data_IF_762580590821
#
_entry.id   IF_762580590821
#
_cell.length_a   1.000
_cell.length_b   1.000
_cell.length_c   1.000
_cell.angle_alpha   90.00
_cell.angle_beta   90.00
_cell.angle_gamma   90.00
#
_symmetry.space_group_name_H-M   'P 1'
#
loop_
_entity.id
_entity.type
_entity.pdbx_description
1 polymer ?
#
# COMPACT_ATOMS: atom_id res chain seq x y z
N UNK A 1 17.38 -24.79 -0.10
CA UNK A 1 18.16 -24.17 -0.53
C UNK A 1 18.52 -23.19 0.38
N UNK A 2 19.81 -22.97 1.31
CA UNK A 2 19.94 -22.44 2.29
C UNK A 2 19.37 -21.21 2.20
N UNK A 3 18.67 -20.14 2.90
CA UNK A 3 18.88 -18.51 2.89
C UNK A 3 19.99 -18.26 2.95
N UNK A 4 20.69 -17.53 1.40
CA UNK A 4 21.79 -16.51 1.35
C UNK A 4 21.37 -15.13 2.64
N UNK A 5 22.74 -14.63 3.58
CA UNK A 5 22.10 -13.30 3.86
C UNK A 5 22.04 -12.95 3.07
N UNK A 6 21.44 -11.33 3.29
CA UNK A 6 20.82 -10.75 2.01
C UNK A 6 21.94 -9.95 2.07
N UNK A 7 22.77 -9.52 0.52
CA UNK A 7 23.73 -9.27 -0.07
C UNK A 7 23.26 -7.32 -0.30
N UNK A 8 24.21 -6.84 -0.78
CA UNK A 8 23.87 -5.35 -1.22
C UNK A 8 23.36 -5.27 -2.50
N UNK A 9 23.02 -5.97 -3.06
CA UNK A 9 22.04 -6.04 -4.42
C UNK A 9 20.62 -6.05 -4.30
N UNK A 10 19.91 -6.95 -2.76
CA UNK A 10 19.22 -7.10 -2.20
C UNK A 10 18.14 -6.26 -1.37
N UNK A 11 19.39 -5.04 -0.52
CA UNK A 11 18.70 -4.07 0.40
C UNK A 11 18.70 -2.98 -1.00
N UNK A 12 19.69 -3.12 -2.65
CA UNK A 12 19.33 -2.03 -3.43
C UNK A 12 18.07 -1.71 -3.68
N UNK A 13 17.51 -3.04 -4.13
CA UNK A 13 16.18 -3.61 -4.77
C UNK A 13 14.74 -3.21 -4.09
N UNK A 14 15.13 -3.23 -2.56
CA UNK A 14 14.41 -3.23 -1.27
C UNK A 14 14.18 -1.09 -1.34
N UNK A 15 15.43 -0.82 -1.48
CA UNK A 15 15.52 0.62 -1.57
C UNK A 15 15.00 1.13 -2.99
N UNK A 16 15.30 0.66 -3.43
CA UNK A 16 14.72 1.70 -4.99
C UNK A 16 13.18 1.29 -5.11
N UNK A 17 12.77 -0.16 -4.66
CA UNK A 17 11.30 0.13 -4.25
C UNK A 17 10.69 0.96 -3.03
N UNK A 18 11.44 1.05 -2.33
CA UNK A 18 11.22 2.03 -0.98
C UNK A 18 11.21 3.34 -1.64
N UNK A 19 11.55 3.74 -2.44
CA UNK A 19 11.36 4.78 -3.05
C UNK A 19 10.57 5.53 -4.33
N UNK A 20 10.64 4.12 -5.19
CA UNK A 20 9.31 4.09 -5.86
C UNK A 20 7.80 4.20 -5.41
N UNK A 21 7.75 3.29 -4.51
CA UNK A 21 6.64 3.21 -3.59
C UNK A 21 6.19 4.88 -2.90
N UNK A 22 7.16 5.03 -2.23
CA UNK A 22 7.30 6.66 -1.75
C UNK A 22 6.91 7.75 -2.05
N UNK A 23 7.05 7.44 -3.39
CA UNK A 23 7.31 8.51 -4.69
C UNK A 23 5.73 8.76 -4.79
N UNK A 24 4.83 7.16 -4.57
CA UNK A 24 3.46 7.42 -5.53
C UNK A 24 2.61 8.54 -4.50
N UNK A 25 2.97 8.96 -3.70
CA UNK A 25 1.89 9.85 -2.68
C UNK A 25 2.29 11.56 -3.34
N UNK A 26 3.06 11.80 -3.74
CA UNK A 26 3.60 12.53 -4.24
C UNK A 26 2.92 12.90 -6.10
N UNK A 27 3.49 11.61 -6.57
CA UNK A 27 2.64 11.66 -8.13
C UNK A 27 1.12 11.76 -7.86
N UNK A 28 0.93 11.10 -6.68
CA UNK A 28 -1.21 10.72 -6.49
C UNK A 28 -1.18 12.38 -6.74
N UNK A 29 -0.82 13.14 -5.56
CA UNK A 29 -0.86 14.17 -5.73
C UNK A 29 -1.26 15.78 -6.68
N UNK A 30 -0.28 15.10 -7.81
CA UNK A 30 -0.37 15.86 -8.69
C UNK A 30 -1.03 14.97 -9.53
N UNK A 31 -1.60 14.03 -9.72
CA UNK A 31 -2.81 13.13 -10.41
C UNK A 31 -4.28 14.38 -10.32
N UNK A 32 -4.36 14.10 -8.69
CA UNK A 32 -5.79 14.53 -8.07
C UNK A 32 -5.38 15.97 -8.43
N UNK A 33 -4.94 17.07 -8.98
CA UNK A 33 -4.94 18.71 -9.21
C UNK A 33 -5.83 18.79 -9.91
N UNK A 34 -6.24 17.51 -11.42
CA UNK A 34 -7.22 18.06 -12.10
C UNK A 34 -8.00 16.90 -12.87
N UNK A 35 -8.08 15.34 -11.83
CA UNK A 35 -8.59 13.89 -12.15
C UNK A 35 -8.64 13.56 -10.27
N UNK A 36 -10.05 13.63 -10.46
CA UNK A 36 -10.41 12.83 -9.12
C UNK A 36 -10.44 11.49 -8.63
N UNK A 37 -10.38 11.16 -7.71
CA UNK A 37 -9.78 9.96 -7.40
C UNK A 37 -10.32 8.80 -7.50
N UNK A 38 -11.61 8.85 -8.23
CA UNK A 38 -11.80 7.28 -8.60
C UNK A 38 -11.26 7.05 -10.04
N UNK A 39 -11.25 8.72 -10.58
CA UNK A 39 -10.60 8.39 -12.32
C UNK A 39 -9.63 8.18 -11.85
N UNK A 40 -8.56 8.87 -11.29
CA UNK A 40 -6.90 8.57 -11.01
C UNK A 40 -6.73 7.41 -10.57
N UNK A 41 -7.28 6.41 -9.82
CA UNK A 41 -7.49 5.26 -9.58
C UNK A 41 -7.90 4.10 -10.53
N UNK A 42 -8.62 4.39 -11.34
CA UNK A 42 -9.14 3.58 -12.42
C UNK A 42 -7.94 3.92 -13.66
N UNK A 43 -7.80 4.97 -14.08
CA UNK A 43 -6.22 5.06 -14.92
C UNK A 43 -5.25 4.23 -14.82
N UNK A 44 -4.74 3.96 -13.30
CA UNK A 44 -3.92 3.32 -12.97
C UNK A 44 -3.79 2.05 -12.73
N UNK A 45 -5.14 1.28 -12.47
CA UNK A 45 -5.53 0.24 -12.21
C UNK A 45 -5.61 -0.57 -13.89
N UNK A 46 -5.88 0.34 -14.92
CA UNK A 46 -6.16 -0.17 -15.92
C UNK A 46 -4.96 -0.25 -16.46
N UNK A 47 -3.96 0.53 -16.84
CA UNK A 47 -2.73 0.52 -17.23
C UNK A 47 -1.91 -0.39 -16.42
N UNK A 48 -1.61 -0.62 -14.87
CA UNK A 48 -1.26 -1.59 -14.18
C UNK A 48 -1.96 -2.88 -14.95
N UNK A 49 -3.52 -3.34 -15.29
CA UNK A 49 -3.68 -4.54 -15.80
C UNK A 49 -3.28 -5.30 -16.59
N UNK A 50 -3.41 -4.16 -17.84
CA UNK A 50 -2.62 -4.04 -19.47
C UNK A 50 -1.45 -5.04 -19.31
N UNK A 51 -0.53 -4.27 -18.48
CA UNK A 51 1.15 -4.66 -18.06
C UNK A 51 0.90 -5.81 -17.58
N UNK A 52 0.35 -6.10 -16.46
CA UNK A 52 0.34 -7.75 -15.85
C UNK A 52 -0.56 -8.39 -16.44
N UNK A 53 -1.60 -8.03 -17.46
CA UNK A 53 -1.98 -9.44 -18.06
C UNK A 53 -1.04 -9.85 -19.31
N UNK A 54 -0.32 -9.04 -19.63
CA UNK A 54 0.73 -9.25 -20.80
C UNK A 54 1.95 -10.00 -19.98
N UNK A 55 2.41 -9.50 -18.98
CA UNK A 55 2.87 -10.48 -18.06
C UNK A 55 3.09 -11.92 -18.09
N UNK A 56 1.54 -12.01 -17.42
CA UNK A 56 0.97 -12.95 -17.17
C UNK A 56 0.76 -14.50 -18.85
N UNK A 57 0.60 -13.29 -19.68
CA UNK A 57 0.38 -14.40 -20.96
C UNK A 57 1.99 -15.16 -21.44
N UNK A 58 3.03 -13.70 -21.19
CA UNK A 58 4.14 -14.31 -21.68
C UNK A 58 4.84 -15.24 -20.72
N UNK A 59 4.38 -15.15 -19.67
CA UNK A 59 4.53 -16.56 -18.51
C UNK A 59 3.63 -17.35 -18.60
N UNK A 60 3.30 -17.49 -19.45
CA UNK A 60 2.42 -18.97 -19.61
C UNK A 60 1.40 -19.07 -19.18
N UNK A 61 0.86 -17.98 -17.90
CA UNK A 61 0.03 -18.02 -17.01
C UNK A 61 -1.41 -17.70 -17.18
N UNK A 62 -2.28 -18.53 -17.07
CA UNK A 62 -4.15 -18.04 -17.76
C UNK A 62 -4.12 -17.44 -16.46
N UNK A 63 -5.11 -16.45 -16.89
CA UNK A 63 -5.87 -16.05 -15.62
C UNK A 63 -6.78 -16.92 -14.64
N UNK A 64 -7.42 -17.35 -13.63
CA UNK A 64 -7.95 -18.27 -12.79
C UNK A 64 -9.58 -18.47 -13.36
N UNK A 65 -9.66 -19.69 -13.68
CA UNK A 65 -11.18 -20.28 -13.95
C UNK A 65 -12.15 -20.53 -12.78
N UNK A 66 -11.66 -20.69 -11.55
CA UNK A 66 -12.77 -20.87 -10.83
C UNK A 66 -12.79 -19.67 -10.33
N UNK A 67 -14.50 -20.24 -10.11
CA UNK A 67 -15.41 -18.70 -9.64
C UNK A 67 -14.91 -18.66 -7.75
N UNK A 68 -14.29 -19.62 -7.21
CA UNK A 68 -14.02 -19.61 -5.64
C UNK A 68 -12.56 -18.49 -5.68
N UNK A 69 -11.90 -18.99 -6.45
CA UNK A 69 -10.51 -18.02 -6.62
C UNK A 69 -11.08 -16.68 -7.36
N UNK A 70 -11.73 -16.34 -7.83
CA UNK A 70 -12.47 -15.07 -8.22
C UNK A 70 -12.63 -14.31 -6.88
N UNK A 71 -13.93 -15.40 -6.18
CA UNK A 71 -14.45 -14.46 -5.28
C UNK A 71 -13.25 -14.00 -3.84
N UNK A 72 -11.80 -14.69 -3.98
CA UNK A 72 -10.86 -14.38 -2.93
C UNK A 72 -9.71 -13.17 -3.71
N UNK A 73 -9.86 -12.86 -5.03
CA UNK A 73 -9.30 -12.11 -5.89
C UNK A 73 -10.31 -11.16 -5.87
N UNK A 74 -11.25 -11.06 -6.03
CA UNK A 74 -12.38 -9.80 -5.61
C UNK A 74 -12.51 -9.15 -4.30
N UNK A 75 -12.11 -10.16 -2.94
CA UNK A 75 -11.88 -9.58 -1.76
C UNK A 75 -10.42 -8.79 -1.63
N UNK A 76 -9.05 -9.30 -1.83
CA UNK A 76 -7.99 -9.09 -2.45
C UNK A 76 -8.23 -7.70 -3.07
N UNK A 77 -8.76 -8.05 -4.08
CA UNK A 77 -8.99 -6.15 -4.82
C UNK A 77 -9.13 -5.31 -4.47
N UNK A 78 -10.46 -5.63 -4.09
CA UNK A 78 -11.17 -4.31 -2.99
C UNK A 78 -10.42 -3.52 -1.63
N UNK A 79 -9.88 -4.70 -0.97
CA UNK A 79 -8.63 -4.31 0.06
C UNK A 79 -7.53 -4.02 0.00
N UNK A 80 -6.88 -4.85 -1.23
CA UNK A 80 -5.25 -4.23 -2.02
C UNK A 80 -5.47 -3.41 -2.42
N UNK A 81 -6.24 -2.77 -2.97
CA UNK A 81 -6.16 -1.62 -4.69
C UNK A 81 -7.11 -0.94 -5.14
N UNK A 82 -8.29 -0.96 -5.14
CA UNK A 82 -9.63 -0.48 -5.30
C UNK A 82 -9.89 0.64 -4.18
N UNK A 83 -10.51 0.22 -2.63
CA UNK A 83 -10.70 0.73 -1.77
C UNK A 83 -9.26 2.21 -1.53
N UNK A 84 -8.27 0.93 -1.09
CA UNK A 84 -7.07 1.91 -0.50
C UNK A 84 -6.54 3.05 -1.85
N UNK A 85 -6.69 2.71 -2.98
CA UNK A 85 -6.10 3.66 -3.78
C UNK A 85 -6.63 4.57 -4.19
N UNK A 86 -8.20 4.74 -4.07
CA UNK A 86 -9.35 5.44 -4.07
C UNK A 86 -9.38 6.29 -2.78
N UNK A 87 -9.06 5.79 -1.45
CA UNK A 87 -9.29 6.39 -0.43
C UNK A 87 -7.44 7.46 -0.03
N UNK A 88 -6.50 6.74 -0.29
CA UNK A 88 -5.44 7.57 -0.86
C UNK A 88 -5.67 8.97 -1.77
N UNK A 89 -5.75 9.05 -2.91
CA UNK A 89 -6.32 9.76 -3.70
C UNK A 89 -7.35 10.46 -3.72
N UNK A 90 -8.42 10.28 -2.88
CA UNK A 90 -9.33 11.26 -2.51
C UNK A 90 -8.89 11.61 -1.11
N UNK A 91 -8.02 10.88 -0.25
CA UNK A 91 -7.15 11.98 0.88
C UNK A 91 -6.55 12.99 0.19
N UNK A 92 -5.99 12.98 -0.63
CA UNK A 92 -4.61 14.37 -1.46
C UNK A 92 -5.26 15.02 -1.82
N UNK A 93 -6.26 15.13 -2.62
CA UNK A 93 -7.24 15.76 -2.99
C UNK A 93 -7.27 17.37 -2.01
N UNK A 94 -7.42 16.84 -0.68
CA UNK A 94 -6.59 18.08 0.40
C UNK A 94 -5.63 17.86 0.90
N UNK A 95 -5.20 16.87 1.52
CA UNK A 95 -4.07 16.90 2.42
C UNK A 95 -2.51 16.74 1.36
N UNK A 96 -1.48 17.04 2.08
CA UNK A 96 -0.08 16.80 1.22
C UNK A 96 0.16 15.67 1.22
N UNK A 97 1.08 15.27 0.29
CA UNK A 97 1.69 14.15 -0.20
C UNK A 97 2.13 13.88 1.28
N UNK A 98 3.28 14.36 1.36
CA UNK A 98 3.97 13.79 2.70
C UNK A 98 3.10 13.43 4.02
N UNK A 99 2.26 14.38 4.37
CA UNK A 99 1.11 13.79 5.26
C UNK A 99 0.64 12.72 4.93
N UNK A 100 0.20 12.30 4.00
CA UNK A 100 -0.46 10.70 3.62
C UNK A 100 0.37 9.81 3.80
N UNK A 101 1.69 9.97 3.47
CA UNK A 101 2.94 8.96 3.51
C UNK A 101 3.38 8.87 5.29
N UNK A 102 2.80 9.72 6.04
CA UNK A 102 3.16 9.45 7.86
C UNK A 102 1.93 8.69 7.91
N UNK A 103 0.93 8.71 7.47
CA UNK A 103 -0.16 8.07 7.93
C UNK A 103 -0.46 6.74 7.26
N UNK A 104 0.08 6.36 6.36
CA UNK A 104 0.41 5.06 5.68
C UNK A 104 1.10 4.17 6.44
N UNK A 105 2.24 5.00 7.25
CA UNK A 105 3.36 4.16 7.97
C UNK A 105 2.63 3.32 9.41
N UNK A 106 1.14 3.65 9.70
CA UNK A 106 0.34 2.56 10.57
C UNK A 106 0.15 1.36 10.15
N UNK A 107 -0.24 1.30 8.90
CA UNK A 107 -0.21 0.15 8.09
C UNK A 107 -0.01 -1.63 8.57
N UNK A 108 1.46 -1.64 8.72
CA UNK A 108 2.21 -2.97 9.40
C UNK A 108 0.96 -2.85 11.09
N UNK A 109 0.76 -2.18 11.35
CA UNK A 109 -0.07 -1.95 13.27
C UNK A 109 -1.07 -2.65 12.77
N UNK A 110 -1.75 -1.79 11.95
CA UNK A 110 -3.37 -2.59 11.18
C UNK A 110 -3.65 -3.85 10.96
N UNK A 111 -2.27 -4.39 10.56
CA UNK A 111 -1.95 -5.81 9.93
C UNK A 111 -1.88 -6.71 10.96
N UNK A 112 -1.22 -6.69 11.93
CA UNK A 112 -1.37 -7.11 13.14
C UNK A 112 -2.37 -6.66 14.31
N UNK A 113 -2.46 -6.06 14.28
CA UNK A 113 -4.29 -5.98 15.20
C UNK A 113 -5.37 -6.91 13.80
N UNK A 114 -5.40 -6.83 12.93
CA UNK A 114 -6.36 -7.73 12.21
C UNK A 114 -6.13 -9.18 12.02
N UNK A 115 -4.44 -9.38 11.84
CA UNK A 115 -4.06 -10.75 11.81
C UNK A 115 -4.53 -11.36 13.44
N UNK A 116 -4.61 -10.73 14.58
CA UNK A 116 -5.18 -11.13 16.04
C UNK A 116 -6.52 -11.26 15.86
N UNK A 117 -7.55 -10.47 15.11
CA UNK A 117 -8.91 -10.78 15.26
C UNK A 117 -9.15 -12.22 14.37
N UNK A 118 -8.21 -12.04 13.62
CA UNK A 118 -9.07 -12.81 12.40
C UNK A 118 -8.46 -14.34 12.03
N UNK A 119 -7.57 -14.34 12.65
CA UNK A 119 -6.59 -15.12 12.29
C UNK A 119 -6.49 -16.39 13.86
N UNK A 120 -5.99 -17.93 13.82
CA UNK A 120 -6.06 -18.40 14.82
C UNK A 120 -4.62 -18.40 15.36
N UNK A 121 -3.58 -18.17 14.77
CA UNK A 121 -1.92 -18.71 14.90
C UNK A 121 -1.54 -17.26 15.46
N UNK A 122 -2.00 -15.94 14.81
CA UNK A 122 -1.30 -15.07 15.01
C UNK A 122 -1.96 -14.06 16.18
N UNK A 123 -1.87 -14.30 17.32
CA UNK A 123 -2.39 -13.51 18.35
C UNK A 123 -1.37 -12.51 19.68
N UNK A 124 -2.09 -11.35 19.38
CA UNK A 124 -1.01 -10.26 19.93
C UNK A 124 -0.73 -10.77 21.42
N UNK A 125 0.90 -9.75 21.70
CA UNK A 125 1.36 -10.06 22.82
C UNK A 125 1.60 -8.87 23.39
N UNK A 126 2.25 -8.47 24.71
CA UNK A 126 2.35 -7.37 24.99
C UNK A 126 3.19 -6.42 24.18
N UNK A 127 4.56 -6.99 23.08
CA UNK A 127 5.40 -5.89 22.23
C UNK A 127 3.85 -5.60 21.10
N UNK A 128 3.63 -6.16 20.66
CA UNK A 128 2.04 -6.05 19.75
C UNK A 128 1.30 -5.20 19.93
N UNK A 129 0.83 -5.24 20.94
CA UNK A 129 0.18 -4.27 21.62
C UNK A 129 0.62 -3.26 21.86
N UNK A 130 1.52 -2.75 22.48
CA UNK A 130 2.37 -1.43 22.66
C UNK A 130 2.67 -1.13 21.39
N UNK A 131 3.16 -1.87 20.31
CA UNK A 131 3.24 -1.06 19.10
C UNK A 131 2.08 -0.59 18.47
N UNK A 132 0.99 -1.33 18.95
CA UNK A 132 -0.75 -0.88 18.14
C UNK A 132 -0.31 0.53 18.62
N UNK A 133 -0.52 1.01 20.25
CA UNK A 133 -0.49 2.07 21.24
C UNK A 133 0.61 2.82 20.41
N UNK A 134 1.60 2.71 19.73
CA UNK A 134 2.52 4.02 19.74
C UNK A 134 1.71 4.37 18.28
N UNK A 135 1.33 2.85 17.57
CA UNK A 135 0.70 3.67 16.11
C UNK A 135 -0.34 4.87 16.08
N UNK A 136 -1.32 4.42 17.42
CA UNK A 136 -2.24 5.40 17.45
C UNK A 136 -2.08 6.51 18.20
N UNK A 137 -1.32 6.65 18.88
CA UNK A 137 -0.59 7.67 19.61
C UNK A 137 0.37 8.56 18.58
N UNK A 138 0.60 8.13 18.13
CA UNK A 138 1.25 8.63 16.60
C UNK A 138 0.42 9.54 15.69
N UNK A 139 -0.71 8.59 15.21
CA UNK A 139 -2.07 9.10 14.81
C UNK A 139 -2.40 10.21 14.83
N UNK A 140 -2.91 10.16 16.56
CA UNK A 140 -3.04 11.66 17.41
C UNK A 140 -2.30 12.50 17.41
N UNK A 141 -0.92 12.24 17.42
CA UNK A 141 0.20 13.33 17.34
C UNK A 141 -0.55 13.94 16.04
N UNK A 142 -0.56 13.23 14.73
CA UNK A 142 -0.63 13.85 13.36
C UNK A 142 -1.70 14.66 13.32
N UNK A 143 -2.85 14.22 13.51
CA UNK A 143 -3.84 14.56 13.02
C UNK A 143 -4.10 15.78 14.48
N UNK A 144 -4.07 15.58 15.44
CA UNK A 144 -3.95 16.71 16.70
C UNK A 144 -5.56 16.03 17.49
N UNK A 145 -5.59 16.28 18.88
CA UNK A 145 -6.72 16.07 19.75
C UNK A 145 -7.62 16.89 19.36
N UNK A 146 -7.36 18.17 19.21
CA UNK A 146 -8.83 18.73 19.03
C UNK A 146 -9.79 18.36 17.72
N UNK A 147 -8.87 18.10 16.42
CA UNK A 147 -9.49 17.89 15.75
C UNK A 147 -10.22 16.64 15.18
N UNK A 148 -9.99 16.04 16.38
CA UNK A 148 -10.48 14.76 16.46
C UNK A 148 -12.23 14.88 17.06
N UNK A 149 -12.17 15.30 17.82
CA UNK A 149 -13.71 16.28 18.59
C UNK A 149 -14.30 16.82 17.56
N UNK A 150 -14.12 17.80 16.90
CA UNK A 150 -14.87 17.70 15.69
C UNK A 150 -14.23 17.66 14.64
N UNK A 151 -15.08 16.45 13.42
CA UNK A 151 -14.41 16.12 12.39
C UNK A 151 -14.28 16.95 11.08
N UNK A 152 -14.00 17.68 10.88
CA UNK A 152 -13.91 18.62 9.24
C UNK A 152 -13.39 17.70 8.33
N UNK A 153 -13.69 18.46 7.28
CA UNK A 153 -13.05 17.62 5.98
C UNK A 153 -11.56 17.02 6.11
N UNK A 154 -10.99 18.24 6.63
CA UNK A 154 -9.63 17.99 6.48
C UNK A 154 -9.25 16.43 7.21
N UNK A 155 -10.17 16.49 8.53
CA UNK A 155 -9.65 15.26 9.21
C UNK A 155 -10.61 14.24 8.85
N UNK A 156 -11.43 13.97 7.77
CA UNK A 156 -12.15 13.05 7.10
C UNK A 156 -10.67 12.55 6.16
N UNK A 157 -10.75 13.28 5.40
CA UNK A 157 -9.28 13.20 4.65
C UNK A 157 -8.14 12.27 4.97
N UNK A 158 -7.63 12.53 6.20
CA UNK A 158 -6.64 11.84 6.91
C UNK A 158 -7.20 10.36 7.28
N UNK A 159 -8.20 10.65 7.86
CA UNK A 159 -8.99 9.50 7.99
C UNK A 159 -9.07 8.38 7.06
N UNK A 160 -9.60 8.73 6.22
CA UNK A 160 -9.43 7.64 4.77
C UNK A 160 -8.46 7.58 4.18
N UNK A 161 -6.97 8.38 4.43
CA UNK A 161 -6.03 7.98 4.16
C UNK A 161 -5.55 6.71 5.26
N UNK A 162 -5.72 6.93 6.79
CA UNK A 162 -5.25 6.06 7.53
C UNK A 162 -6.29 4.94 7.40
N UNK A 163 -7.53 4.59 6.76
CA UNK A 163 -8.50 3.27 6.40
C UNK A 163 -7.65 2.67 5.52
N UNK A 164 -6.93 3.04 4.31
CA UNK A 164 -6.03 2.73 3.59
C UNK A 164 -5.32 1.39 3.80
N UNK A 165 -4.33 2.16 5.11
CA UNK A 165 -3.78 1.34 5.54
C UNK A 165 -4.20 0.37 6.36
N UNK A 166 -5.45 0.27 7.24
CA UNK A 166 -6.23 -0.59 7.22
C UNK A 166 -6.70 -1.72 6.35
N UNK A 167 -6.59 -1.46 5.07
CA UNK A 167 -7.16 -2.27 4.36
C UNK A 167 -6.13 -3.04 3.49
N UNK A 168 -5.12 -2.41 3.66
CA UNK A 168 -3.95 -3.26 3.39
C UNK A 168 -3.34 -4.52 4.64
N UNK A 169 -3.79 -4.29 5.65
CA UNK A 169 -3.63 -5.27 6.90
C UNK A 169 -5.06 -6.31 6.11
N UNK A 170 -6.22 -6.09 5.71
CA UNK A 170 -7.22 -6.96 5.67
C UNK A 170 -6.35 -8.18 4.35
N UNK A 171 -6.08 -7.25 3.55
CA UNK A 171 -5.39 -7.81 2.15
C UNK A 171 -4.68 -8.85 2.77
N UNK A 172 -3.54 -8.30 3.43
CA UNK A 172 -2.20 -9.05 3.87
C UNK A 172 -3.19 -10.56 4.26
N UNK A 173 -3.99 -11.04 5.01
CA UNK A 173 -5.09 -11.80 5.71
C UNK A 173 -5.40 -12.50 4.41
N UNK A 174 -6.31 -11.90 3.80
CA UNK A 174 -7.02 -12.26 2.49
C UNK A 174 -6.00 -12.89 1.24
N UNK A 175 -5.17 -12.00 1.39
CA UNK A 175 -4.19 -12.68 0.01
C UNK A 175 -3.44 -14.28 0.34
N UNK A 176 -3.31 -14.58 1.92
CA UNK A 176 -3.05 -16.06 2.20
C UNK A 176 -3.24 -17.20 1.84
N UNK A 177 -4.32 -16.82 1.50
CA UNK A 177 -5.45 -18.28 0.86
C UNK A 177 -4.98 -18.00 -1.30
N UNK A 178 -4.44 -17.38 -1.55
CA UNK A 178 -4.22 -17.47 -2.95
C UNK A 178 -2.50 -17.64 -3.29
N UNK A 179 -1.81 -17.98 -1.85
CA UNK A 179 -0.43 -18.71 -2.19
C UNK A 179 -0.58 -20.06 -2.92
N UNK A 180 0.50 -19.99 -3.74
CA UNK A 180 0.87 -21.24 -4.48
C UNK A 180 0.21 -20.93 -5.99
N UNK A 181 -0.80 -19.86 -5.83
CA UNK A 181 -1.26 -19.87 -7.30
C UNK A 181 -0.25 -18.80 -8.35
N UNK A 182 -0.27 -19.10 -9.63
CA UNK A 182 0.36 -18.56 -10.57
C UNK A 182 0.47 -16.65 -10.11
N UNK A 183 1.37 -16.37 -9.74
CA UNK A 183 1.66 -14.89 -9.55
C UNK A 183 1.24 -13.60 -10.40
N UNK A 184 1.75 -14.17 -11.21
CA UNK A 184 1.68 -13.06 -12.85
C UNK A 184 0.09 -13.11 -12.73
N UNK A 185 -0.55 -13.76 -12.64
CA UNK A 185 -1.96 -14.10 -13.42
C UNK A 185 -3.05 -13.63 -12.19
N UNK A 186 -2.44 -13.91 -10.91
CA UNK A 186 -3.31 -13.20 -9.62
C UNK A 186 -2.88 -11.61 -9.80
N UNK A 187 -2.04 -11.37 -10.01
CA UNK A 187 -1.89 -9.86 -10.10
C UNK A 187 -2.67 -8.85 -11.20
N UNK A 188 -2.75 -9.67 -12.30
CA UNK A 188 -3.06 -9.30 -13.59
C UNK A 188 -4.86 -9.62 -12.73
N UNK A 189 -5.24 -10.36 -12.24
CA UNK A 189 -6.63 -10.74 -12.15
C UNK A 189 -7.41 -9.54 -10.93
N UNK A 190 -6.05 -9.30 -9.92
CA UNK A 190 -6.16 -8.13 -8.94
C UNK A 190 -6.51 -6.90 -9.67
N UNK A 191 -5.64 -6.17 -10.63
CA UNK A 191 -5.67 -5.32 -10.71
C UNK A 191 -7.26 -5.22 -11.87
N UNK A 192 -7.57 -6.52 -12.82
CA UNK A 192 -9.11 -6.24 -13.50
C UNK A 192 -10.32 -6.03 -12.73
N UNK A 193 -10.30 -6.97 -11.55
CA UNK A 193 -11.29 -6.50 -10.50
C UNK A 193 -11.22 -5.45 -9.82
N UNK A 194 -10.43 -5.09 -9.45
CA UNK A 194 -10.22 -3.63 -8.81
C UNK A 194 -10.28 -2.81 -9.83
N UNK A 195 -10.03 -2.30 -11.15
CA UNK A 195 -10.58 -1.78 -12.00
C UNK A 195 -12.00 -1.82 -12.57
N UNK A 196 -12.32 -2.51 -12.19
CA UNK A 196 -14.04 -2.99 -12.61
C UNK A 196 -14.66 -2.41 -11.34
N UNK A 197 -14.06 -2.66 -10.39
CA UNK A 197 -15.00 -2.51 -8.97
C UNK A 197 -15.16 -0.36 -8.92
N UNK A 198 -14.02 -0.20 -9.56
CA UNK A 198 -13.69 1.55 -9.27
C UNK A 198 -14.78 2.06 -10.48
N UNK A 199 -14.61 1.80 -11.46
CA UNK A 199 -15.68 2.13 -13.08
C UNK A 199 -16.72 2.56 -12.85
N UNK A 200 -17.91 2.28 -11.20
CA UNK A 200 -18.86 3.03 -11.62
C UNK A 200 -18.90 4.38 -10.30
N UNK A 201 -17.96 4.32 -9.58
CA UNK A 201 -17.43 5.29 -9.38
C UNK A 201 -17.02 6.94 -10.01
N UNK A 202 -16.21 6.48 -10.83
CA UNK A 202 -15.49 6.81 -11.29
C UNK A 202 -16.39 7.76 -12.94
N UNK A 203 -17.63 7.27 -12.91
CA UNK A 203 -18.68 7.23 -13.86
C UNK A 203 -19.99 8.37 -13.42
N UNK A 204 -20.24 7.84 -12.10
CA UNK A 204 -21.33 8.16 -11.34
C UNK A 204 -20.87 9.43 -10.44
N UNK A 205 -19.67 10.13 -9.58
CA UNK A 205 -19.21 10.70 -9.25
C UNK A 205 -18.22 12.00 -9.46
N UNK A 206 -17.49 11.01 -10.64
CA UNK A 206 -16.26 12.48 -11.09
C UNK A 206 -16.35 12.74 -12.53
N UNK A 207 -17.55 11.89 -13.15
CA UNK A 207 -18.34 12.15 -14.74
C UNK A 207 -16.68 12.37 -15.40
N UNK A 208 -16.18 10.87 -15.76
CA UNK A 208 -14.77 11.21 -16.15
C UNK A 208 -14.75 11.68 -17.71
N UNK A 209 -16.15 12.24 -18.29
CA UNK A 209 -16.30 12.84 -19.16
C UNK A 209 -16.57 14.38 -19.72
N UNK A 210 -16.52 14.57 -18.31
CA UNK A 210 -16.67 16.75 -18.17
C UNK A 210 -15.13 16.98 -17.75
N UNK A 211 -14.25 15.87 -17.25
CA UNK A 211 -12.79 16.19 -17.31
C UNK A 211 -12.13 16.92 -18.15
N UNK A 212 -11.56 18.41 -17.85
CA UNK A 212 -10.22 18.73 -17.87
C UNK A 212 -9.13 18.25 -17.60
N UNK A 213 -8.44 17.31 -18.36
CA UNK A 213 -7.04 16.96 -17.87
C UNK A 213 -6.14 17.68 -18.49
N UNK A 214 -5.28 18.01 -17.23
CA UNK A 214 -4.04 18.68 -17.56
C UNK A 214 -2.47 17.51 -18.14
N UNK A 215 -1.76 18.06 -19.10
CA UNK A 215 -0.96 16.89 -19.55
C UNK A 215 0.23 16.45 -17.70
N UNK A 216 -0.11 17.16 -17.41
CA UNK A 216 0.48 16.36 -15.79
C UNK A 216 0.02 15.35 -14.60
N UNK A 217 -1.68 15.92 -14.90
CA UNK A 217 -2.77 14.76 -14.70
C UNK A 217 -2.35 13.46 -15.12
N UNK A 218 -2.45 13.85 -16.54
CA UNK A 218 -2.60 12.62 -16.94
C UNK A 218 -0.95 11.71 -17.39
N UNK A 219 -0.11 12.19 -16.78
CA UNK A 219 1.33 11.79 -16.82
C UNK A 219 1.57 10.83 -15.62
N UNK A 220 1.05 11.60 -14.60
CA UNK A 220 1.48 11.70 -13.06
C UNK A 220 0.52 9.86 -12.97
N UNK A 221 -0.79 9.73 -13.71
CA UNK A 221 -1.44 9.00 -14.01
C UNK A 221 -0.79 7.66 -15.22
N UNK A 222 -0.43 7.61 -15.75
CA UNK A 222 0.41 6.68 -16.78
C UNK A 222 1.79 6.05 -15.79
N UNK A 223 2.42 7.06 -15.27
CA UNK A 223 3.44 6.98 -14.25
C UNK A 223 3.08 5.93 -12.73
N UNK A 224 1.56 6.65 -12.28
CA UNK A 224 1.49 5.57 -11.34
C UNK A 224 0.79 3.97 -12.16
N UNK A 225 0.23 3.59 -12.81
CA UNK A 225 0.18 2.34 -13.26
C UNK A 225 1.13 1.91 -13.83
N UNK A 226 2.17 2.54 -14.67
CA UNK A 226 3.60 1.74 -15.11
C UNK A 226 4.70 1.22 -14.10
N UNK A 227 5.15 2.57 -13.30
CA UNK A 227 6.37 2.51 -13.08
C UNK A 227 5.64 2.07 -10.91
N UNK A 228 4.99 2.94 -10.35
CA UNK A 228 4.37 2.32 -8.83
C UNK A 228 3.71 1.30 -8.48
N UNK A 229 2.77 0.70 -9.98
CA UNK A 229 2.33 -0.31 -9.83
C UNK A 229 2.32 -1.81 -10.27
N UNK A 230 2.49 -1.63 -12.17
CA UNK A 230 2.65 -3.14 -12.63
C UNK A 230 4.53 -3.08 -12.15
N UNK A 231 5.28 -2.33 -12.83
CA UNK A 231 6.67 -2.72 -12.48
C UNK A 231 6.89 -2.71 -10.68
N UNK A 232 6.86 -1.93 -9.89
CA UNK A 232 6.67 -2.54 -8.35
C UNK A 232 6.10 -3.82 -7.88
N UNK A 233 4.85 -4.18 -8.64
CA UNK A 233 4.72 -5.38 -8.15
C UNK A 233 5.86 -6.50 -8.59
N UNK A 234 6.14 -6.33 -9.99
CA UNK A 234 6.69 -7.24 -10.54
C UNK A 234 8.28 -7.08 -9.64
N UNK A 235 8.69 -5.74 -9.13
CA UNK A 235 10.02 -6.12 -8.17
C UNK A 235 9.33 -6.32 -7.02
N UNK A 236 8.46 -6.26 -6.19
CA UNK A 236 7.83 -6.99 -5.00
C UNK A 236 8.03 -8.71 -5.35
N UNK A 237 7.76 -8.86 -6.44
CA UNK A 237 7.92 -10.64 -6.42
C UNK A 237 9.14 -11.02 -6.03
N UNK A 238 10.50 -10.02 -6.71
CA UNK A 238 11.38 -10.22 -7.48
C UNK A 238 11.95 -10.16 -5.50
N UNK A 239 12.03 -9.56 -4.91
CA UNK A 239 12.33 -9.81 -3.71
C UNK A 239 12.12 -10.52 -2.67
N UNK A 240 10.57 -11.06 -2.88
CA UNK A 240 9.78 -11.89 -2.07
C UNK A 240 10.57 -13.30 -2.43
N UNK A 241 11.04 -13.47 -4.13
CA UNK A 241 11.08 -14.73 -4.23
C UNK A 241 13.03 -14.76 -3.78
N UNK A 242 13.80 -14.06 -3.51
CA UNK A 242 15.20 -13.62 -3.25
C UNK A 242 15.34 -13.69 -1.93
N UNK A 243 14.43 -13.17 -1.10
CA UNK A 243 15.04 -13.06 0.27
C UNK A 243 13.60 -13.36 1.19
N UNK A 244 12.55 -13.39 0.76
CA UNK A 244 11.19 -14.08 1.59
C UNK A 244 10.58 -12.37 1.67
N UNK A 245 9.13 -12.51 2.61
CA UNK A 245 8.38 -11.61 2.81
C UNK A 245 9.09 -11.04 4.13
N UNK A 246 9.78 -11.99 4.86
CA UNK A 246 10.43 -11.23 6.42
C UNK A 246 11.27 -10.33 5.52
N UNK A 247 12.28 -10.35 4.61
CA UNK A 247 13.49 -9.50 4.38
C UNK A 247 12.29 -7.91 3.79
N UNK A 248 11.49 -8.34 3.18
CA UNK A 248 10.68 -7.53 2.17
C UNK A 248 9.81 -6.60 3.00
N UNK A 249 9.10 -7.03 4.19
CA UNK A 249 8.26 -6.38 5.42
C UNK A 249 9.60 -4.75 6.25
N UNK A 250 10.68 -5.03 5.96
CA UNK A 250 11.25 -4.17 6.09
C UNK A 250 10.96 -2.77 5.06
N UNK A 251 10.42 -2.61 4.07
CA UNK A 251 9.81 -2.13 3.16
C UNK A 251 8.85 -0.57 4.26
N UNK A 252 7.74 -1.37 4.90
CA UNK A 252 6.95 -0.51 6.12
C UNK A 252 8.02 0.34 6.97
N UNK A 253 9.46 0.83 6.82
CA UNK A 253 9.66 1.78 7.49
C UNK A 253 10.39 2.63 6.44
N UNK A 254 10.11 2.36 5.10
CA UNK A 254 11.72 3.04 4.10
C UNK A 254 10.14 3.83 3.35
N UNK A 255 9.05 3.32 3.26
CA UNK A 255 7.74 4.30 2.12
C UNK A 255 7.58 5.64 2.87
N UNK A 256 6.90 5.31 4.20
CA UNK A 256 6.65 6.48 4.68
C UNK A 256 7.44 7.92 5.04
N UNK A 257 8.50 7.13 4.98
CA UNK A 257 10.18 8.12 5.32
C UNK A 257 10.16 8.36 3.77
N UNK A 258 10.36 7.74 2.81
CA UNK A 258 10.48 8.53 1.53
C UNK A 258 9.37 9.08 0.94
N UNK A 259 8.39 8.50 1.21
CA UNK A 259 7.38 9.76 0.41
C UNK A 259 7.03 11.21 1.38
N UNK A 260 7.61 11.25 2.54
CA UNK A 260 8.19 12.47 2.89
C UNK A 260 8.62 13.58 2.45
N UNK A 261 10.15 12.78 2.22
CA UNK A 261 11.04 13.23 1.73
C UNK A 261 10.75 13.78 0.26
N UNK A 262 10.06 12.70 -1.19
CA UNK A 262 9.71 13.24 -2.25
C UNK A 262 8.70 14.52 -2.06
N UNK A 263 7.69 14.21 -1.12
CA UNK A 263 6.76 15.87 -0.94
C UNK A 263 7.73 16.82 -0.64
N UNK A 264 8.79 16.76 0.00
CA UNK A 264 9.73 17.90 0.63
C UNK A 264 10.61 18.44 -0.24
N UNK A 265 10.84 17.46 -1.30
CA UNK A 265 12.01 17.65 -2.13
C UNK A 265 11.42 18.50 -3.56
N UNK A 266 10.43 17.78 -4.17
CA UNK A 266 10.05 17.56 -5.07
C UNK A 266 8.40 19.10 -5.53
N UNK A 267 7.60 18.94 -4.03
CA UNK A 267 6.35 19.50 -4.36
C UNK A 267 6.80 20.99 -3.36
N UNK A 268 8.04 20.79 -2.65
CA UNK A 268 8.54 21.69 -1.36
C UNK A 268 7.80 21.78 -0.54
N UNK A 269 6.41 20.61 -0.27
CA UNK A 269 5.83 20.69 1.05
C UNK A 269 6.36 20.83 2.62
N UNK A 270 6.20 21.64 3.18
CA UNK A 270 6.68 21.82 4.92
C UNK A 270 5.49 20.83 5.64
N UNK A 271 6.26 19.90 5.81
CA UNK A 271 5.27 18.88 6.88
C UNK A 271 5.27 19.42 8.42
N UNK A 272 4.60 19.62 9.24
CA UNK A 272 4.15 20.48 10.59
C UNK A 272 5.00 19.82 11.61
N UNK A 273 5.70 20.37 12.49
CA UNK A 273 6.29 19.71 13.59
C UNK A 273 5.92 18.84 13.85
N UNK A 274 5.04 18.69 14.55
CA UNK A 274 3.79 17.21 15.01
C UNK A 274 4.16 15.79 14.13
N UNK A 275 4.05 16.09 12.72
CA UNK A 275 4.30 15.58 11.65
C UNK A 275 5.75 14.70 11.50
N UNK A 276 6.80 15.62 12.33
CA UNK A 276 8.02 14.72 12.48
C UNK A 276 7.84 13.87 13.45
N UNK A 277 7.55 14.10 14.60
CA UNK A 277 7.23 13.69 15.57
C UNK A 277 6.16 12.00 15.82
N UNK A 278 5.10 12.47 15.03
CA UNK A 278 4.07 11.12 14.43
C UNK A 278 4.72 10.03 13.70
N UNK A 279 5.43 10.58 12.77
CA UNK A 279 6.32 9.56 12.10
C UNK A 279 7.62 9.27 13.34
N UNK A 280 8.20 9.69 13.65
CA UNK A 280 8.90 8.71 14.95
C UNK A 280 8.42 8.00 15.71
N UNK A 281 6.74 8.14 16.37
CA UNK A 281 6.75 7.67 17.25
C UNK A 281 5.96 6.16 15.86
N UNK A 282 5.08 6.29 15.26
CA UNK A 282 4.62 5.53 14.44
C UNK A 282 5.82 4.59 14.16
N UNK A 283 6.94 4.67 13.68
CA UNK A 283 8.22 3.77 13.28
C UNK A 283 8.62 2.98 14.61
N UNK A 284 8.60 4.05 15.95
CA UNK A 284 8.99 3.28 16.79
C UNK A 284 7.83 1.88 17.08
N UNK A 285 6.88 2.35 16.99
CA UNK A 285 5.79 1.37 17.24
C UNK A 285 6.01 0.06 16.28
N UNK A 286 5.92 0.38 15.07
CA UNK A 286 6.44 -0.44 13.98
C UNK A 286 7.42 -1.72 14.85
N UNK A 287 8.68 -0.75 15.27
CA UNK A 287 9.68 -1.72 15.41
C UNK A 287 9.71 -2.12 16.84
N UNK A 288 8.73 -2.23 18.05
CA UNK A 288 8.47 -2.65 19.24
C UNK A 288 7.37 -3.71 18.98
N UNK A 289 6.64 -3.76 17.86
CA UNK A 289 5.84 -4.74 17.40
C UNK A 289 6.48 -5.88 16.81
N UNK A 290 7.47 -5.41 16.04
CA UNK A 290 8.68 -6.70 15.42
C UNK A 290 9.95 -7.33 16.16
N UNK A 291 10.11 -6.55 17.36
CA UNK A 291 10.96 -6.94 18.10
C UNK A 291 11.19 -8.30 18.87
N UNK A 292 10.16 -8.76 18.44
CA UNK A 292 9.74 -10.18 19.23
C UNK A 292 10.05 -11.52 18.45
N UNK A 293 9.33 -11.68 16.94
CA UNK A 293 9.82 -12.33 15.83
C UNK A 293 10.49 -12.93 15.66
N UNK A 294 11.04 -14.48 16.86
CA UNK A 294 12.09 -15.27 16.56
C UNK A 294 12.00 -15.77 15.36
N UNK A 295 13.10 -15.67 15.03
CA UNK A 295 13.54 -16.47 13.33
C UNK A 295 12.97 -17.93 13.53
N UNK A 296 12.32 -17.96 12.45
CA UNK A 296 11.85 -19.27 12.22
C UNK A 296 12.70 -20.15 12.40
N UNK A 297 12.53 -21.07 13.33
CA UNK A 297 13.72 -22.15 13.36
C UNK A 297 13.86 -23.22 11.89
N UNK A 298 15.60 -23.21 11.53
CA UNK A 298 15.35 -24.13 10.22
C UNK A 298 14.36 -25.46 10.30
N UNK A 299 13.69 -25.18 9.65
CA UNK A 299 12.81 -26.48 9.36
C UNK A 299 14.11 -27.58 8.78
N UNK A 300 14.46 -28.59 9.42
CA UNK A 300 15.34 -30.19 9.38
C UNK A 300 14.34 -30.52 8.88
N UNK A 301 15.27 -30.90 7.40
CA UNK A 301 14.59 -31.19 6.27
C UNK A 301 14.51 -32.86 6.82
N UNK A 302 13.18 -33.29 7.19
CA UNK A 302 13.33 -34.62 7.20
C UNK A 302 13.63 -35.39 5.75
N UNK A 303 14.54 -36.82 5.36
CA UNK A 303 15.54 -37.28 4.80
C UNK A 303 14.21 -37.84 3.56
#
# INVERSE_FOLDING_TARGET
MGHKQPGASDYMLLIALAAIWGSSFMIIKVAVDTVPAATTTVGRLVIAAAVLLLVARHAGQSLPRSPRVWGVVSAAALFGCALPFTLIAWGEEKIDSGLAAILMGVMPLTTVLLAHLMTSDEKLNARKGAGILFGLAGLIILIGPEKLIYLGEDTLRQLAVASAAACYGANAIISKSLVGQPRQAISAALMLASTAMVIPASLLFDRVWELEVSSASFLAIIVLGLLHTAYGTLLLFTIIDRQGASFFSQINFLVPVFGLLWGMAILAERPPANGYAALAVILLGVAVARGGQRKPAPEQGEH
#
